data_IF_252963367607
#
_entry.id   IF_252963367607
#
_cell.length_a   1.000
_cell.length_b   1.000
_cell.length_c   1.000
_cell.angle_alpha   90.00
_cell.angle_beta   90.00
_cell.angle_gamma   90.00
#
_symmetry.space_group_name_H-M   'P 1'
#
loop_
_entity.id
_entity.type
_entity.pdbx_description
1 polymer ?
#
# COMPACT_ATOMS: atom_id res chain seq x y z
N UNK A 1 11.12 -8.68 5.71
CA UNK A 1 9.67 -7.83 5.62
C UNK A 1 8.61 -8.27 4.46
N UNK A 2 7.59 -8.30 4.12
CA UNK A 2 6.79 -9.57 3.37
C UNK A 2 6.91 -8.33 2.35
N UNK A 3 7.03 -9.25 0.63
CA UNK A 3 6.77 -8.58 -0.19
C UNK A 3 5.01 -8.86 -0.82
N UNK A 4 4.66 -7.69 -1.10
CA UNK A 4 3.39 -7.08 -1.84
C UNK A 4 2.57 -8.56 -2.59
N UNK A 5 1.09 -8.94 -2.67
CA UNK A 5 0.56 -10.52 -2.98
C UNK A 5 1.26 -9.82 -4.58
N UNK A 6 0.93 -9.03 -5.75
CA UNK A 6 1.89 -9.08 -6.79
C UNK A 6 2.92 -8.91 -7.17
N UNK A 7 3.80 -8.27 -6.45
CA UNK A 7 5.33 -9.23 -6.57
C UNK A 7 4.73 -10.80 -6.55
N UNK A 8 4.17 -11.50 -5.80
CA UNK A 8 4.24 -13.06 -5.26
C UNK A 8 3.26 -13.74 -6.98
N UNK A 9 2.37 -12.92 -7.52
CA UNK A 9 1.58 -13.15 -8.68
C UNK A 9 2.95 -13.21 -9.65
N UNK A 10 3.52 -12.31 -9.86
CA UNK A 10 4.53 -11.70 -10.76
C UNK A 10 5.85 -12.75 -10.38
N UNK A 11 6.28 -13.07 -9.60
CA UNK A 11 7.08 -14.61 -8.91
C UNK A 11 6.91 -15.63 -9.54
N UNK A 12 5.03 -15.91 -9.63
CA UNK A 12 4.90 -17.14 -10.20
C UNK A 12 4.23 -17.50 -11.78
N UNK A 13 4.14 -16.27 -12.42
CA UNK A 13 4.35 -15.90 -13.84
C UNK A 13 5.35 -15.93 -14.51
N UNK A 14 6.68 -15.37 -13.84
CA UNK A 14 7.94 -15.21 -14.53
C UNK A 14 8.82 -15.99 -14.15
N UNK A 15 8.80 -17.12 -13.08
CA UNK A 15 10.46 -17.97 -12.74
C UNK A 15 10.08 -19.08 -13.41
N UNK A 16 11.51 -19.59 -13.88
CA UNK A 16 11.48 -20.91 -14.94
C UNK A 16 12.05 -22.19 -14.30
N UNK A 17 11.81 -22.36 -12.86
CA UNK A 17 12.11 -23.38 -12.16
C UNK A 17 11.95 -23.67 -11.27
N UNK A 18 10.67 -24.96 -11.82
CA UNK A 18 10.01 -25.87 -11.35
C UNK A 18 8.81 -26.22 -10.94
N UNK A 19 7.58 -24.64 -12.09
CA UNK A 19 6.76 -24.81 -12.61
C UNK A 19 5.91 -24.54 -13.33
N UNK A 20 6.43 -24.99 -14.39
CA UNK A 20 5.81 -25.27 -15.60
C UNK A 20 4.51 -25.49 -16.17
N UNK A 21 3.84 -26.84 -15.55
CA UNK A 21 2.31 -26.73 -15.89
C UNK A 21 1.35 -25.29 -15.30
N UNK A 22 1.73 -25.33 -14.01
CA UNK A 22 0.94 -23.98 -13.11
C UNK A 22 0.83 -22.94 -14.14
N UNK A 23 2.22 -22.06 -14.47
CA UNK A 23 2.07 -21.12 -15.16
C UNK A 23 1.85 -21.25 -16.28
N UNK A 24 1.47 -22.58 -17.19
CA UNK A 24 1.19 -22.59 -18.56
C UNK A 24 -0.63 -22.55 -18.15
N UNK A 25 -0.98 -23.38 -17.02
CA UNK A 25 -2.39 -23.13 -16.49
C UNK A 25 -2.67 -21.59 -16.71
N UNK A 26 -2.09 -20.81 -15.24
CA UNK A 26 -2.60 -19.03 -15.19
C UNK A 26 -2.08 -18.70 -16.75
N UNK A 27 -1.46 -18.94 -17.20
CA UNK A 27 -1.15 -17.80 -18.65
C UNK A 27 -2.65 -18.28 -19.76
N UNK A 28 -3.27 -19.24 -19.37
CA UNK A 28 -4.45 -19.02 -20.09
C UNK A 28 -5.67 -18.71 -20.01
N UNK A 29 -5.75 -17.88 -18.75
CA UNK A 29 -6.97 -17.10 -18.39
C UNK A 29 -6.56 -15.53 -18.63
N UNK A 30 -8.00 -14.89 -18.39
CA UNK A 30 -7.28 -13.37 -19.09
C UNK A 30 -6.87 -12.59 -17.74
N UNK A 31 -8.12 -13.31 -16.74
CA UNK A 31 -8.17 -12.62 -15.81
C UNK A 31 -6.20 -12.30 -14.85
N UNK A 32 -5.18 -13.52 -14.93
CA UNK A 32 -4.28 -13.37 -14.64
C UNK A 32 -2.88 -12.92 -15.40
N UNK A 33 -3.50 -12.84 -16.87
CA UNK A 33 -2.98 -12.00 -18.00
C UNK A 33 -2.84 -10.33 -17.73
N UNK A 34 -4.48 -10.00 -16.73
CA UNK A 34 -4.63 -8.76 -16.64
C UNK A 34 -3.68 -8.27 -16.05
N UNK A 35 -3.42 -8.59 -15.01
CA UNK A 35 -2.58 -8.36 -13.77
C UNK A 35 -0.97 -8.03 -13.85
N UNK A 36 -0.39 -8.54 -15.29
CA UNK A 36 0.64 -7.99 -15.49
C UNK A 36 0.74 -6.37 -16.46
N UNK A 37 -0.69 -5.71 -16.22
CA UNK A 37 -0.49 -4.34 -16.07
C UNK A 37 -0.56 -3.78 -15.41
N UNK A 38 -0.69 -4.14 -14.29
CA UNK A 38 -0.64 -3.36 -13.20
C UNK A 38 0.57 -3.16 -12.69
N UNK A 39 0.70 -1.64 -12.42
CA UNK A 39 2.09 -0.88 -12.12
C UNK A 39 2.34 -1.27 -10.26
N UNK A 40 3.30 -0.62 -10.17
CA UNK A 40 3.85 -0.57 -8.61
C UNK A 40 5.03 0.52 -8.58
N UNK A 41 4.77 0.94 -7.52
CA UNK A 41 5.26 1.67 -6.79
C UNK A 41 6.58 0.97 -5.85
N UNK A 42 7.91 2.08 -5.90
CA UNK A 42 8.77 2.29 -5.32
C UNK A 42 8.57 2.36 -3.73
N UNK A 43 9.08 2.16 -2.89
CA UNK A 43 9.38 2.54 -1.27
C UNK A 43 10.72 2.75 -0.90
N UNK A 44 10.76 3.83 -0.13
CA UNK A 44 12.17 4.46 0.57
C UNK A 44 11.85 4.08 2.03
N UNK A 45 12.24 3.30 2.65
CA UNK A 45 12.17 3.46 4.38
C UNK A 45 13.41 3.86 4.96
N UNK A 46 13.49 4.77 5.56
CA UNK A 46 14.91 4.84 6.70
C UNK A 46 14.31 5.15 8.24
N UNK A 47 15.39 4.36 9.16
CA UNK A 47 15.24 4.36 10.31
C UNK A 47 16.30 5.32 11.02
N UNK A 48 16.49 6.55 11.60
CA UNK A 48 17.66 7.38 11.99
C UNK A 48 17.66 7.13 13.34
N UNK A 49 18.64 7.31 14.19
CA UNK A 49 18.82 7.74 15.30
C UNK A 49 19.74 9.05 15.40
N UNK A 50 19.52 9.54 16.17
CA UNK A 50 20.06 11.10 16.51
C UNK A 50 21.03 11.46 18.01
N UNK A 51 21.86 11.82 17.79
CA UNK A 51 22.54 12.19 19.47
C UNK A 51 21.65 12.71 19.82
N UNK A 52 20.17 13.44 20.24
CA UNK A 52 19.80 13.78 21.04
C UNK A 52 18.19 13.75 21.36
N UNK A 53 17.68 13.92 22.12
CA UNK A 53 16.07 13.88 21.88
C UNK A 53 15.22 15.23 21.43
N UNK A 54 14.82 14.97 20.37
CA UNK A 54 14.03 15.86 19.45
C UNK A 54 12.37 16.20 20.52
N UNK A 55 11.77 17.43 20.30
CA UNK A 55 10.47 17.40 20.70
C UNK A 55 9.46 17.52 19.69
N UNK A 56 8.82 16.08 19.10
CA UNK A 56 8.12 16.05 17.89
C UNK A 56 6.70 15.96 18.60
N UNK A 57 5.96 16.85 17.96
CA UNK A 57 4.93 17.08 18.12
C UNK A 57 3.77 15.24 18.65
N UNK A 58 3.62 15.41 17.07
CA UNK A 58 3.09 13.53 16.67
C UNK A 58 3.26 12.63 16.54
N UNK A 59 2.84 11.26 17.07
CA UNK A 59 3.66 10.31 16.98
C UNK A 59 3.76 9.87 15.53
N UNK A 60 2.90 10.06 14.44
CA UNK A 60 2.38 9.59 13.26
C UNK A 60 2.26 11.07 12.85
N UNK A 61 3.46 11.37 11.63
CA UNK A 61 3.27 12.49 10.57
C UNK A 61 3.03 12.33 9.23
N UNK A 62 2.16 12.78 8.14
CA UNK A 62 2.06 13.19 6.73
C UNK A 62 2.20 13.78 6.42
N UNK A 63 3.21 14.14 5.58
CA UNK A 63 4.10 15.26 4.59
C UNK A 63 3.64 14.90 2.93
N UNK A 64 3.63 16.23 2.44
CA UNK A 64 3.89 16.27 1.14
C UNK A 64 5.22 16.31 0.89
N UNK A 65 5.40 16.17 -0.53
CA UNK A 65 7.35 16.42 -0.98
C UNK A 65 7.39 18.05 -1.12
N UNK A 66 8.51 18.07 -0.52
CA UNK A 66 9.15 19.85 -0.82
C UNK A 66 9.89 19.58 -2.17
N UNK A 67 9.84 18.80 -2.67
CA UNK A 67 10.50 18.64 -4.46
C UNK A 67 9.23 17.87 -5.63
N UNK A 68 8.21 18.13 -4.62
CA UNK A 68 6.94 17.37 -5.90
C UNK A 68 6.89 16.03 -6.31
N UNK A 69 7.64 15.28 -5.70
CA UNK A 69 8.22 13.75 -5.99
C UNK A 69 7.42 13.04 -5.52
N UNK A 70 7.49 12.92 -4.54
CA UNK A 70 6.96 11.82 -3.64
C UNK A 70 6.21 12.33 -2.07
N UNK A 71 4.86 11.59 -1.87
CA UNK A 71 4.18 11.63 -0.48
C UNK A 71 5.12 10.89 0.84
N UNK A 72 5.31 11.40 1.64
CA UNK A 72 5.93 10.93 2.64
C UNK A 72 5.38 10.77 4.09
N UNK A 73 5.91 10.18 4.77
CA UNK A 73 5.00 9.96 6.15
C UNK A 73 6.72 10.31 7.29
N UNK A 74 6.78 10.39 8.35
CA UNK A 74 7.75 9.65 9.59
C UNK A 74 7.12 9.85 10.80
N UNK A 75 7.62 8.88 11.41
CA UNK A 75 6.89 8.49 13.06
C UNK A 75 8.03 8.67 14.02
N UNK A 76 7.53 9.33 14.84
CA UNK A 76 8.42 9.13 16.60
C UNK A 76 8.65 7.65 16.67
N UNK A 77 9.51 6.78 16.80
CA UNK A 77 9.56 5.70 17.25
C UNK A 77 9.17 5.52 19.14
N UNK A 78 10.00 6.77 19.21
CA UNK A 78 10.20 6.83 21.13
C UNK A 78 8.13 6.75 21.30
N UNK A 79 7.16 6.82 20.83
CA UNK A 79 6.32 7.42 21.32
C UNK A 79 4.75 6.19 20.73
N UNK A 80 5.48 5.89 19.42
CA UNK A 80 4.79 4.25 18.97
C UNK A 80 5.21 3.25 19.56
N UNK A 81 6.55 2.75 20.16
CA UNK A 81 7.03 1.51 20.32
C UNK A 81 7.72 1.56 21.57
N UNK A 82 7.58 0.58 22.52
CA UNK A 82 7.64 0.29 23.49
C UNK A 82 9.35 0.01 23.62
N UNK A 83 9.68 -0.73 22.86
CA UNK A 83 11.18 -0.72 22.95
C UNK A 83 12.34 0.43 22.92
N UNK A 84 11.30 1.58 21.87
CA UNK A 84 12.17 2.66 22.27
C UNK A 84 11.43 4.08 22.86
N UNK A 85 10.34 3.10 23.88
CA UNK A 85 9.70 4.55 24.83
C UNK A 85 11.25 5.01 25.47
N UNK A 86 11.86 4.11 26.27
CA UNK A 86 12.97 4.66 27.01
C UNK A 86 14.10 5.27 26.64
N UNK A 87 14.32 4.99 25.41
CA UNK A 87 15.90 5.35 24.79
C UNK A 87 16.14 6.71 25.13
N UNK A 88 17.36 7.03 25.23
CA UNK A 88 18.15 8.53 25.56
C UNK A 88 17.77 9.55 24.18
N UNK A 89 18.05 8.87 23.32
CA UNK A 89 17.94 9.47 21.81
C UNK A 89 17.08 9.55 21.01
N UNK A 90 16.31 10.74 20.14
CA UNK A 90 15.37 10.24 19.16
C UNK A 90 15.49 9.57 18.03
N UNK A 91 14.55 8.41 17.85
CA UNK A 91 14.35 7.10 16.75
C UNK A 91 13.10 7.80 16.09
N UNK A 92 13.41 8.21 14.92
CA UNK A 92 12.77 8.47 14.07
C UNK A 92 12.81 7.33 12.71
N UNK A 93 11.32 6.99 11.63
CA UNK A 93 11.14 6.01 10.61
C UNK A 93 10.84 7.10 9.93
N UNK A 94 11.19 7.49 8.77
CA UNK A 94 10.85 8.12 7.36
C UNK A 94 10.55 6.92 6.10
N UNK A 95 9.32 6.60 5.71
CA UNK A 95 9.14 6.46 4.81
C UNK A 95 8.54 7.07 3.64
N UNK A 96 9.27 7.17 2.27
CA UNK A 96 8.84 7.80 1.23
C UNK A 96 7.89 6.76 -0.19
N UNK A 97 7.19 7.45 -0.18
CA UNK A 97 5.95 6.42 -1.01
C UNK A 97 6.66 7.54 -2.73
N UNK A 98 6.34 6.42 -3.77
CA UNK A 98 6.70 6.86 -4.69
C UNK A 98 8.32 7.17 -4.98
N UNK A 99 9.12 6.72 -4.18
CA UNK A 99 10.65 6.96 -3.75
C UNK A 99 11.41 6.50 -5.07
N UNK A 100 11.33 6.25 -6.40
CA UNK A 100 11.41 5.95 -7.39
C UNK A 100 13.40 6.68 -7.46
N UNK A 101 13.35 8.07 -6.93
CA UNK A 101 14.80 9.04 -7.21
C UNK A 101 15.34 8.43 -6.04
N UNK A 102 14.65 7.90 -4.83
CA UNK A 102 15.63 7.84 -3.85
C UNK A 102 16.46 6.15 -3.78
N UNK A 103 15.83 5.33 -4.32
CA UNK A 103 16.34 3.95 -4.29
C UNK A 103 17.09 4.04 -4.97
N UNK A 104 18.42 4.61 -6.46
CA UNK A 104 19.38 4.81 -7.16
C UNK A 104 20.72 5.47 -6.16
N UNK A 105 20.17 6.50 -5.47
CA UNK A 105 20.89 6.81 -4.30
C UNK A 105 21.93 6.24 -3.42
N UNK A 106 22.77 6.44 -3.31
CA UNK A 106 23.56 6.00 -2.16
C UNK A 106 22.94 6.28 -0.88
N UNK A 107 23.08 5.35 0.49
CA UNK A 107 22.47 5.31 1.97
C UNK A 107 22.96 7.24 2.33
N UNK A 108 24.25 7.19 2.34
CA UNK A 108 24.45 8.82 3.24
C UNK A 108 23.64 9.96 2.43
N UNK A 109 23.76 9.74 0.69
CA UNK A 109 22.70 11.01 0.22
C UNK A 109 21.14 10.88 0.40
N UNK A 110 20.94 9.66 0.86
CA UNK A 110 19.13 9.36 1.03
C UNK A 110 19.12 9.79 2.21
N UNK A 111 20.16 9.55 3.73
CA UNK A 111 19.92 9.98 5.08
C UNK A 111 20.24 11.72 5.13
N UNK A 112 20.74 12.11 4.53
CA UNK A 112 20.75 13.92 4.02
C UNK A 112 19.71 14.46 3.68
N UNK A 113 19.22 14.00 2.66
CA UNK A 113 18.04 14.28 1.92
C UNK A 113 16.91 14.06 3.26
N UNK A 114 16.85 12.78 4.00
CA UNK A 114 15.30 12.83 5.11
C UNK A 114 16.02 13.66 5.90
N UNK A 115 17.10 14.06 6.34
CA UNK A 115 17.46 14.87 7.70
C UNK A 115 16.99 16.34 7.13
N UNK A 116 17.15 16.81 5.92
CA UNK A 116 17.05 17.99 5.31
C UNK A 116 15.58 18.19 5.17
N UNK A 117 14.42 17.58 5.04
CA UNK A 117 13.03 17.29 4.84
C UNK A 117 12.53 16.98 6.56
N UNK A 118 13.09 16.77 7.23
CA UNK A 118 12.72 16.46 8.31
C UNK A 118 12.95 17.91 9.51
N UNK A 119 14.27 18.51 9.17
CA UNK A 119 14.32 19.55 9.29
C UNK A 119 13.30 21.20 9.06
N UNK A 120 12.72 20.97 7.69
CA UNK A 120 11.67 21.68 6.96
C UNK A 120 10.37 21.32 7.95
N UNK A 121 10.00 20.27 8.66
CA UNK A 121 8.62 20.28 9.45
C UNK A 121 8.82 20.25 10.79
N UNK A 122 9.91 19.87 11.16
CA UNK A 122 10.41 20.56 12.96
C UNK A 122 11.58 21.09 12.88
N UNK A 123 12.26 22.10 13.49
CA UNK A 123 13.41 22.72 13.25
C UNK A 123 14.41 22.69 14.04
N UNK A 124 14.03 21.88 15.01
CA UNK A 124 15.13 20.94 15.64
C UNK A 124 15.49 19.48 15.57
N UNK A 125 15.30 19.35 14.35
CA UNK A 125 16.31 18.43 13.93
C UNK A 125 17.51 18.97 13.22
N UNK A 126 17.33 20.61 13.06
CA UNK A 126 18.75 20.98 12.03
C UNK A 126 19.99 20.96 12.94
N UNK A 127 19.94 21.23 14.52
CA UNK A 127 20.87 21.02 15.31
C UNK A 127 21.32 19.20 15.76
N UNK A 128 20.51 18.57 14.99
CA UNK A 128 20.73 17.38 15.23
C UNK A 128 21.67 15.77 14.43
N UNK A 129 22.54 15.16 15.15
CA UNK A 129 23.31 14.62 14.68
C UNK A 129 22.92 13.05 13.98
N UNK A 130 22.76 12.34 13.03
CA UNK A 130 22.76 11.24 12.65
C UNK A 130 24.16 10.13 13.50
N UNK A 131 23.68 9.75 14.48
CA UNK A 131 24.80 8.32 14.70
C UNK A 131 24.45 6.86 14.09
N UNK A 132 22.75 6.60 14.14
CA UNK A 132 23.20 5.61 12.92
C UNK A 132 21.54 5.33 12.19
N UNK A 133 21.83 4.87 11.22
CA UNK A 133 20.96 4.79 9.87
C UNK A 133 20.55 3.29 9.48
N UNK A 134 19.59 2.91 9.16
CA UNK A 134 19.22 2.02 8.35
C UNK A 134 18.17 2.26 7.20
N UNK A 135 18.37 2.18 6.34
CA UNK A 135 17.81 2.30 5.06
C UNK A 135 17.06 0.73 4.39
N UNK A 136 16.14 0.61 4.17
CA UNK A 136 15.48 -0.48 3.31
C UNK A 136 15.08 0.36 2.16
N UNK A 137 15.67 -0.47 0.78
CA UNK A 137 15.04 -0.19 -0.73
C UNK A 137 13.94 -0.85 -1.27
N UNK A 138 12.56 -0.83 -1.37
CA UNK A 138 11.97 -1.66 -1.74
C UNK A 138 11.60 -1.69 -3.22
N UNK A 139 12.19 -1.53 -4.52
CA UNK A 139 11.54 -1.57 -5.79
C UNK A 139 10.27 -1.75 -6.13
N UNK A 140 9.37 -1.44 -6.74
CA UNK A 140 8.04 -2.10 -7.42
C UNK A 140 7.58 -2.88 -6.28
N UNK A 141 7.31 -2.63 -5.13
CA UNK A 141 6.72 -2.99 -3.72
C UNK A 141 5.54 -2.62 -3.47
N UNK A 142 4.81 -1.66 -3.76
CA UNK A 142 3.58 -1.43 -3.57
C UNK A 142 2.67 -1.36 -4.42
N UNK A 143 1.47 -1.50 -4.29
CA UNK A 143 0.34 -1.27 -5.92
C UNK A 143 0.34 -0.02 -5.88
N UNK A 144 0.38 -0.11 -7.57
CA UNK A 144 -0.18 1.26 -7.78
C UNK A 144 -0.94 1.18 -8.47
N UNK A 145 -2.36 2.40 -7.53
CA UNK A 145 -3.45 2.81 -8.11
C UNK A 145 -3.64 3.75 -8.44
N UNK A 146 -3.44 3.93 -9.75
CA UNK A 146 -3.62 4.86 -10.46
C UNK A 146 -5.37 4.83 -11.75
N UNK A 147 -5.76 5.86 -11.89
CA UNK A 147 -6.94 5.92 -12.78
C UNK A 147 -6.94 4.88 -13.96
N UNK A 148 -7.61 4.06 -14.05
CA UNK A 148 -8.02 2.96 -14.86
C UNK A 148 -7.36 1.67 -14.86
N UNK A 149 -6.69 1.44 -13.37
CA UNK A 149 -5.65 0.30 -13.28
C UNK A 149 -6.45 -0.23 -12.80
N UNK A 150 -7.99 -0.32 -12.22
CA UNK A 150 -8.82 -0.83 -11.88
C UNK A 150 -9.71 -2.34 -13.10
N UNK A 151 -9.42 -2.10 -14.02
CA UNK A 151 -9.92 -3.00 -15.36
C UNK A 151 -8.38 -4.23 -14.89
N UNK A 152 -7.67 -3.86 -14.75
CA UNK A 152 -6.67 -5.20 -14.34
C UNK A 152 -6.44 -5.44 -12.84
N UNK A 153 -7.11 -5.45 -11.99
CA UNK A 153 -7.34 -5.51 -10.69
C UNK A 153 -8.25 -7.28 -11.50
N UNK A 154 -7.56 -7.93 -10.20
CA UNK A 154 -7.88 -9.48 -9.93
C UNK A 154 -9.43 -9.22 -8.54
N UNK A 155 -10.12 -10.12 -8.31
CA UNK A 155 -11.42 -10.39 -7.10
C UNK A 155 -10.50 -11.45 -6.80
N UNK A 156 -11.15 -11.72 -5.50
CA UNK A 156 -11.00 -12.81 -4.44
C UNK A 156 -11.15 -14.31 -5.16
N UNK A 157 -11.85 -14.39 -5.83
CA UNK A 157 -12.40 -15.76 -6.84
C UNK A 157 -11.44 -15.60 -8.32
N UNK A 158 -11.44 -16.72 -8.80
CA UNK A 158 -10.97 -16.89 -10.13
C UNK A 158 -11.25 -18.06 -10.87
N UNK A 159 -11.19 -18.20 -12.10
CA UNK A 159 -11.93 -19.23 -12.83
C UNK A 159 -11.35 -20.73 -12.59
N UNK A 160 -10.56 -20.99 -11.91
CA UNK A 160 -9.87 -21.97 -11.20
C UNK A 160 -11.18 -22.10 -9.81
N UNK A 161 -11.82 -22.99 -9.64
CA UNK A 161 -12.96 -23.51 -8.79
C UNK A 161 -11.97 -23.34 -7.11
N UNK A 162 -10.78 -23.90 -6.78
CA UNK A 162 -10.09 -23.68 -5.58
C UNK A 162 -8.41 -22.83 -5.62
N UNK A 163 -8.61 -21.91 -6.27
CA UNK A 163 -7.45 -20.73 -6.26
C UNK A 163 -8.60 -19.80 -6.17
N UNK A 164 -8.39 -18.98 -4.70
CA UNK A 164 -8.45 -17.63 -4.05
C UNK A 164 -7.45 -17.04 -4.22
N UNK A 165 -7.72 -15.61 -4.22
CA UNK A 165 -6.54 -14.53 -4.33
C UNK A 165 -7.00 -13.33 -3.22
N UNK A 166 -5.97 -13.46 -2.40
CA UNK A 166 -5.78 -12.44 -1.44
C UNK A 166 -4.45 -10.69 -1.84
N UNK A 167 -4.40 -10.04 -0.82
CA UNK A 167 -3.80 -8.54 -1.06
C UNK A 167 -4.53 -7.23 -1.32
N UNK A 168 -3.84 -6.34 -0.82
CA UNK A 168 -4.47 -5.03 -1.48
C UNK A 168 -4.62 -4.74 -2.84
N UNK A 169 -4.03 -5.40 -3.83
CA UNK A 169 -4.55 -5.18 -4.99
C UNK A 169 -5.72 -6.13 -5.50
N UNK A 170 -6.40 -6.77 -4.81
CA UNK A 170 -7.89 -7.56 -4.72
C UNK A 170 -8.70 -6.72 -4.56
N UNK A 171 -9.66 -6.54 -6.06
CA UNK A 171 -10.75 -6.01 -5.90
C UNK A 171 -11.88 -6.60 -4.12
N UNK A 172 -11.94 -5.45 -3.76
CA UNK A 172 -13.31 -6.16 -2.54
C UNK A 172 -14.05 -5.00 -2.04
N UNK A 173 -15.56 -5.12 -1.52
CA UNK A 173 -16.13 -4.06 -1.16
C UNK A 173 -16.06 -3.46 0.02
N UNK A 174 -15.15 -3.88 1.05
CA UNK A 174 -15.02 -3.64 2.33
C UNK A 174 -14.44 -2.27 3.04
N UNK A 175 -14.24 -1.58 1.58
CA UNK A 175 -13.55 -0.42 1.75
C UNK A 175 -12.02 -0.03 2.28
N UNK A 176 -11.85 -0.60 2.93
CA UNK A 176 -10.08 -0.67 3.63
C UNK A 176 -8.99 -0.83 3.05
N UNK A 177 -8.41 0.10 3.27
CA UNK A 177 -6.89 -0.07 2.34
C UNK A 177 -5.42 -0.27 2.86
N UNK A 178 -4.83 -0.82 2.11
CA UNK A 178 -3.40 -1.03 2.24
C UNK A 178 -3.27 -2.21 2.77
N UNK A 179 -2.70 -2.31 4.00
CA UNK A 179 -2.16 -3.51 5.03
C UNK A 179 -3.69 -4.03 5.74
N UNK A 180 -4.46 -2.86 5.71
CA UNK A 180 -5.68 -3.54 6.40
C UNK A 180 -6.93 -4.06 5.93
N UNK A 181 -6.85 -3.94 4.33
CA UNK A 181 -7.22 -3.90 2.67
C UNK A 181 -6.77 -5.57 2.79
N UNK A 182 -5.22 -5.93 2.81
CA UNK A 182 -4.36 -6.87 2.65
C UNK A 182 -4.89 -8.05 3.69
N UNK A 183 -5.07 -7.73 4.83
CA UNK A 183 -5.52 -8.21 5.98
C UNK A 183 -7.05 -8.89 5.65
N UNK A 184 -7.69 -8.28 5.37
CA UNK A 184 -9.48 -8.28 5.10
C UNK A 184 -9.52 -9.29 4.18
N UNK A 185 -8.79 -8.91 3.08
CA UNK A 185 -8.83 -9.79 1.50
C UNK A 185 -8.11 -11.47 2.19
N UNK A 186 -7.53 -11.16 2.71
CA UNK A 186 -7.16 -12.78 3.52
C UNK A 186 -8.05 -13.01 4.44
N UNK A 187 -8.87 -12.78 5.37
CA UNK A 187 -9.84 -13.47 6.08
C UNK A 187 -11.24 -13.65 4.79
N UNK A 188 -11.39 -13.23 3.49
CA UNK A 188 -12.36 -13.01 2.96
C UNK A 188 -11.79 -14.78 1.97
N UNK A 189 -10.52 -14.48 1.72
CA UNK A 189 -9.62 -15.96 0.66
C UNK A 189 -10.09 -16.85 1.83
N UNK A 190 -9.73 -16.96 3.48
CA UNK A 190 -9.72 -17.74 3.94
C UNK A 190 -11.23 -18.41 3.87
N UNK A 191 -12.85 -17.53 4.26
CA UNK A 191 -14.12 -17.81 4.07
C UNK A 191 -14.21 -18.56 2.58
N UNK A 192 -13.94 -18.00 1.54
CA UNK A 192 -14.26 -18.73 0.28
C UNK A 192 -12.95 -20.02 0.44
N UNK A 193 -12.66 -20.45 1.01
CA UNK A 193 -11.65 -21.81 0.92
C UNK A 193 -12.75 -22.52 1.99
N UNK A 194 -13.28 -21.88 3.17
CA UNK A 194 -13.87 -22.79 3.84
C UNK A 194 -15.06 -23.32 2.97
N UNK A 195 -15.77 -22.38 2.77
CA UNK A 195 -17.23 -22.76 1.44
C UNK A 195 -16.38 -23.78 0.35
N UNK A 196 -15.32 -23.56 -0.34
CA UNK A 196 -14.93 -24.91 -0.87
C UNK A 196 -15.41 -26.02 -0.62
N UNK A 197 -14.42 -26.72 0.41
CA UNK A 197 -14.13 -27.31 1.36
C UNK A 197 -15.35 -27.97 1.74
N UNK A 198 -16.47 -27.19 2.29
CA UNK A 198 -17.66 -27.50 3.15
C UNK A 198 -16.99 -27.62 4.65
N UNK A 199 -15.35 -27.52 5.37
CA UNK A 199 -15.30 -27.24 6.38
C UNK A 199 -14.39 -25.97 7.20
N UNK A 200 -14.33 -26.29 8.53
CA UNK A 200 -13.46 -25.23 8.44
C UNK A 200 -14.81 -23.68 9.77
N UNK A 201 -14.17 -22.78 9.89
CA UNK A 201 -14.91 -22.17 10.96
C UNK A 201 -14.76 -20.87 9.54
N UNK A 202 -15.91 -19.72 9.73
CA UNK A 202 -15.71 -18.49 9.28
C UNK A 202 -14.90 -17.52 10.13
N UNK A 203 -13.94 -16.89 9.28
CA UNK A 203 -13.42 -15.81 9.64
C UNK A 203 -14.24 -14.58 9.95
N UNK A 204 -14.18 -14.08 11.28
CA UNK A 204 -15.25 -12.99 11.38
C UNK A 204 -14.43 -11.37 10.84
N UNK A 205 -15.35 -10.65 9.92
CA UNK A 205 -15.07 -9.83 9.59
C UNK A 205 -15.84 -8.51 9.59
N UNK A 206 -14.56 -7.58 10.21
CA UNK A 206 -15.05 -6.43 10.92
C UNK A 206 -15.34 -5.00 9.70
N UNK A 207 -16.72 -4.88 9.68
CA UNK A 207 -17.24 -3.80 8.77
C UNK A 207 -16.82 -2.59 9.04
N UNK A 208 -16.07 -1.57 8.26
CA UNK A 208 -15.90 -0.22 8.49
C UNK A 208 -17.23 0.21 8.70
N UNK A 209 -16.55 1.62 9.76
CA UNK A 209 -17.53 2.71 10.39
C UNK A 209 -18.11 3.27 8.71
N UNK A 210 -19.32 3.89 8.55
CA UNK A 210 -20.16 4.40 7.84
C UNK A 210 -19.48 5.74 7.57
N UNK A 211 -19.38 5.54 6.21
CA UNK A 211 -19.15 7.45 5.52
C UNK A 211 -19.82 8.48 6.59
N UNK A 212 -19.24 9.75 6.43
CA UNK A 212 -20.09 10.66 7.27
C UNK A 212 -21.36 11.00 6.31
N UNK A 213 -22.44 11.95 7.35
CA UNK A 213 -23.66 11.93 6.70
C UNK A 213 -23.83 12.61 5.33
N UNK A 214 -22.77 13.98 5.30
CA UNK A 214 -22.55 14.73 3.90
C UNK A 214 -21.79 13.79 3.31
N UNK A 215 -21.14 12.87 3.01
CA UNK A 215 -20.42 11.99 2.29
C UNK A 215 -21.32 11.14 1.69
N UNK A 216 -22.03 10.60 2.57
CA UNK A 216 -23.21 9.65 1.72
C UNK A 216 -24.29 10.22 1.15
N UNK A 217 -24.63 11.51 1.05
CA UNK A 217 -25.62 12.02 0.35
C UNK A 217 -24.53 12.91 -0.86
N UNK A 218 -23.56 12.70 -0.75
CA UNK A 218 -22.77 13.47 -2.34
C UNK A 218 -22.30 12.37 -2.53
N UNK A 219 -22.19 10.94 -2.43
CA UNK A 219 -22.40 9.94 -2.68
C UNK A 219 -23.60 9.31 -3.84
N UNK A 220 -24.73 9.43 -3.02
CA UNK A 220 -26.27 9.19 -3.42
C UNK A 220 -26.49 9.96 -4.43
N UNK A 221 -25.89 11.54 -4.56
CA UNK A 221 -26.55 12.36 -5.48
C UNK A 221 -25.74 12.12 -6.98
N UNK A 222 -24.60 11.84 -6.46
CA UNK A 222 -23.32 11.50 -7.72
C UNK A 222 -23.56 10.30 -8.18
N UNK A 223 -24.03 9.13 -7.99
CA UNK A 223 -25.17 7.83 -8.25
C UNK A 223 -26.06 8.07 -9.36
N UNK A 224 -27.08 8.83 -8.59
CA UNK A 224 -28.38 9.62 -9.01
C UNK A 224 -27.91 10.09 -10.19
N UNK A 225 -27.55 11.21 -10.13
CA UNK A 225 -26.75 11.91 -11.82
C UNK A 225 -25.88 10.86 -12.33
N UNK A 226 -25.44 10.04 -12.24
CA UNK A 226 -24.49 9.23 -13.36
C UNK A 226 -25.33 8.16 -14.34
N UNK A 227 -26.89 7.56 -12.99
CA UNK A 227 -27.55 6.41 -13.56
C UNK A 227 -28.91 7.46 -14.34
N UNK A 228 -29.17 8.72 -14.35
CA UNK A 228 -29.66 9.89 -14.82
C UNK A 228 -29.41 10.05 -16.27
N UNK A 229 -27.47 10.17 -16.25
CA UNK A 229 -26.20 10.49 -17.27
C UNK A 229 -26.73 9.35 -18.58
N UNK A 230 -26.62 8.03 -17.59
CA UNK A 230 -26.73 7.19 -18.55
C UNK A 230 -27.85 6.33 -19.23
N UNK A 231 -28.78 7.48 -18.99
CA UNK A 231 -30.30 7.28 -19.99
C UNK A 231 -30.17 7.92 -21.34
N UNK A 232 -29.16 9.14 -21.03
CA UNK A 232 -29.08 9.97 -22.50
C UNK A 232 -28.24 9.27 -23.46
N UNK A 233 -28.42 8.98 -25.06
CA UNK A 233 -27.68 8.76 -25.96
C UNK A 233 -26.37 9.64 -26.10
N UNK A 234 -25.90 10.33 -25.46
CA UNK A 234 -24.78 11.23 -25.93
C UNK A 234 -23.61 11.12 -24.63
N UNK A 235 -24.00 10.40 -23.49
CA UNK A 235 -23.38 10.11 -22.35
C UNK A 235 -21.84 9.45 -22.69
N UNK A 236 -21.50 9.09 -23.89
CA UNK A 236 -20.35 8.33 -24.31
C UNK A 236 -19.62 9.28 -25.22
N UNK A 237 -19.54 10.68 -25.48
CA UNK A 237 -18.91 11.95 -25.69
C UNK A 237 -18.51 12.57 -25.12
N UNK A 238 -18.70 12.51 -23.54
CA UNK A 238 -17.76 14.02 -22.91
C UNK A 238 -17.43 13.20 -22.14
N UNK A 239 -16.61 12.07 -21.47
CA UNK A 239 -16.27 11.04 -20.72
C UNK A 239 -14.33 11.37 -21.30
#
# INVERSE_FOLDING_TARGET
>A
MRHTGQMQLFWLLEFPRSRNSLRIALNTREEFLKVLNLAASDLVSTKLWLDKKIKIPFARNVCSSFDDSSGWTFFNLNKLFDEHRNSPVTIVQANFYHGNELVPLKDEYIATKVMSYLSKCVKDFEAARVTNVEIAKFPKSLTHFFPGSYKYMMRGSTSFPNLFMAGDWIISRHGSWSQEKSYVTGLEGANRVVDFLGEGNYAKIIPLEEDEPHIQALRNLNRNFKELSSQFPLSNYFL
#
